data_IF_309249612343
#
_entry.id   IF_309249612343
#
_cell.length_a   1.000
_cell.length_b   1.000
_cell.length_c   1.000
_cell.angle_alpha   90.00
_cell.angle_beta   90.00
_cell.angle_gamma   90.00
#
_symmetry.space_group_name_H-M   'P 1'
#
loop_
_entity.id
_entity.type
_entity.pdbx_description
1 polymer ?
#
# COMPACT_ATOMS: atom_id res chain seq x y z
N UNK A 1 -5.29 19.54 10.30
CA UNK A 1 -4.35 20.44 10.62
C UNK A 1 -3.99 21.70 10.34
N UNK A 2 -4.69 22.13 11.58
CA UNK A 2 -3.84 23.54 11.61
C UNK A 2 -2.10 23.60 11.84
N UNK A 3 -1.18 23.77 11.28
CA UNK A 3 0.39 24.22 11.27
C UNK A 3 0.08 26.01 11.85
N UNK A 4 0.97 26.14 13.20
CA UNK A 4 1.44 27.40 13.05
C UNK A 4 2.89 27.70 12.92
N UNK A 5 3.42 28.24 12.39
CA UNK A 5 4.53 28.48 11.88
C UNK A 5 4.92 29.38 13.62
N UNK A 6 6.02 29.64 14.12
CA UNK A 6 6.25 30.47 14.92
C UNK A 6 6.56 31.58 14.82
N UNK A 7 6.79 32.11 13.55
CA UNK A 7 7.17 33.50 13.21
C UNK A 7 6.36 34.28 12.47
N UNK A 8 5.36 34.03 12.16
CA UNK A 8 4.12 34.75 11.39
C UNK A 8 2.35 34.06 12.13
N UNK A 9 1.71 35.22 11.81
CA UNK A 9 0.19 34.66 12.43
C UNK A 9 -0.71 34.44 11.58
N UNK A 10 -0.04 33.93 10.37
CA UNK A 10 -1.03 33.52 9.30
C UNK A 10 -1.21 31.97 9.52
N UNK A 11 -2.82 32.01 9.64
CA UNK A 11 -2.75 30.87 9.88
C UNK A 11 -2.81 30.17 7.61
N UNK A 12 -2.04 29.05 7.83
CA UNK A 12 -2.04 28.08 6.66
C UNK A 12 -3.12 27.17 6.47
N UNK A 13 -4.19 27.72 5.98
CA UNK A 13 -5.30 26.96 5.37
C UNK A 13 -5.52 25.56 4.69
N UNK A 14 -4.76 25.40 3.70
CA UNK A 14 -4.04 24.38 2.41
C UNK A 14 -2.43 23.99 3.03
N UNK A 15 -2.31 22.96 3.31
CA UNK A 15 -0.92 22.04 2.96
C UNK A 15 -0.23 22.85 1.60
N UNK A 16 -0.62 23.25 0.18
CA UNK A 16 0.21 23.94 -0.36
C UNK A 16 0.41 25.44 -0.27
N UNK A 17 0.09 26.43 0.83
CA UNK A 17 0.99 27.48 1.60
C UNK A 17 1.84 26.46 2.44
N UNK A 18 1.90 25.96 2.66
CA UNK A 18 3.14 25.41 3.86
C UNK A 18 4.58 25.24 3.40
N UNK A 19 5.75 25.86 3.47
CA UNK A 19 7.19 25.54 2.96
C UNK A 19 7.48 24.33 2.77
N UNK A 20 7.15 23.81 3.84
CA UNK A 20 7.60 21.97 3.49
C UNK A 20 7.09 20.89 2.87
N UNK A 21 5.92 21.34 2.19
CA UNK A 21 4.76 20.23 1.47
C UNK A 21 4.86 20.62 0.15
N UNK A 22 5.04 22.24 0.23
CA UNK A 22 4.40 22.81 -1.89
C UNK A 22 5.69 22.13 -2.52
N UNK A 23 6.67 21.99 -1.87
CA UNK A 23 7.26 20.95 -3.42
C UNK A 23 7.50 19.57 -3.39
N UNK A 24 6.78 19.24 -2.73
CA UNK A 24 6.25 17.73 -2.93
C UNK A 24 5.16 17.33 -3.57
N UNK A 25 5.47 16.22 -4.20
CA UNK A 25 4.47 15.49 -4.69
C UNK A 25 3.57 13.57 -4.48
N UNK A 26 2.63 14.20 -3.31
CA UNK A 26 1.89 13.12 -2.77
C UNK A 26 1.18 12.37 -2.99
N UNK A 27 1.69 11.41 -3.46
CA UNK A 27 0.79 10.24 -4.22
C UNK A 27 0.30 9.02 -3.01
N UNK A 28 1.33 8.44 -2.54
CA UNK A 28 1.14 7.71 -1.44
C UNK A 28 0.27 8.15 -0.53
N UNK A 29 0.61 9.01 -0.04
CA UNK A 29 0.42 10.43 1.07
C UNK A 29 -0.65 11.02 0.92
N UNK A 30 -1.41 11.11 -0.43
CA UNK A 30 -2.31 11.93 -1.11
C UNK A 30 -3.36 12.66 0.19
N UNK A 31 -3.99 11.11 1.33
CA UNK A 31 -4.84 11.88 1.66
C UNK A 31 -4.61 11.91 3.01
N UNK A 32 -3.73 11.57 3.72
CA UNK A 32 -2.60 11.79 4.80
C UNK A 32 -2.84 13.35 5.46
N UNK A 33 -3.39 12.97 6.24
CA UNK A 33 -4.12 14.97 7.02
C UNK A 33 -4.64 15.76 6.31
N UNK A 34 -5.13 15.01 5.03
CA UNK A 34 -6.40 15.63 4.30
C UNK A 34 -7.67 15.31 4.99
N UNK A 35 -7.99 13.92 4.88
CA UNK A 35 -9.16 13.28 5.37
C UNK A 35 -9.30 12.54 6.53
N UNK A 36 -9.98 12.68 7.12
CA UNK A 36 -10.46 11.16 8.59
C UNK A 36 -10.68 10.73 8.24
N UNK A 37 -9.26 9.56 8.65
CA UNK A 37 -9.20 8.33 8.35
C UNK A 37 -10.23 7.38 8.98
N UNK A 38 -10.95 8.19 9.84
CA UNK A 38 -11.97 6.87 10.84
C UNK A 38 -13.03 7.08 9.95
N UNK A 39 -13.32 8.00 8.74
CA UNK A 39 -14.39 8.17 8.02
C UNK A 39 -14.56 7.78 6.65
N UNK A 40 -15.29 6.69 6.25
CA UNK A 40 -15.06 6.13 4.76
C UNK A 40 -15.73 6.83 3.49
N UNK A 41 -16.48 7.88 4.04
CA UNK A 41 -17.64 8.84 3.09
C UNK A 41 -16.51 9.65 2.84
N UNK A 42 -15.73 10.44 3.58
CA UNK A 42 -14.31 11.20 3.65
C UNK A 42 -13.25 10.19 2.02
N UNK A 43 -13.12 9.58 2.43
CA UNK A 43 -12.22 8.20 1.79
C UNK A 43 -13.02 8.15 0.04
N UNK A 44 -14.39 8.17 0.63
CA UNK A 44 -15.20 7.85 -1.57
C UNK A 44 -15.28 9.54 -1.56
N UNK A 45 -15.53 10.25 -0.86
CA UNK A 45 -15.98 11.81 -1.38
C UNK A 45 -14.36 12.06 -2.15
N UNK A 46 -12.81 11.26 -1.61
CA UNK A 46 -12.17 11.61 -2.73
C UNK A 46 -11.69 10.84 -3.32
N UNK A 47 -12.05 10.40 -4.34
CA UNK A 47 -12.45 9.09 -5.41
C UNK A 47 -12.19 7.88 -4.94
N UNK A 48 -12.19 7.24 -3.53
CA UNK A 48 -11.86 5.96 -2.78
C UNK A 48 -12.67 5.04 -3.36
N UNK A 49 -12.42 3.96 -3.59
CA UNK A 49 -13.20 3.03 -4.17
C UNK A 49 -13.47 2.96 -5.77
N UNK A 50 -13.31 3.72 -6.34
CA UNK A 50 -13.43 4.28 -7.74
C UNK A 50 -12.59 3.40 -8.80
N UNK A 51 -11.29 3.20 -8.36
CA UNK A 51 -10.36 2.03 -8.93
C UNK A 51 -10.95 0.71 -8.81
N UNK A 52 -11.38 0.22 -7.84
CA UNK A 52 -11.92 -1.17 -7.08
C UNK A 52 -13.10 -1.23 -8.34
N UNK A 53 -13.94 -0.42 -8.26
CA UNK A 53 -15.25 -0.22 -9.11
C UNK A 53 -14.68 -0.53 -10.39
N UNK A 54 -14.08 0.21 -11.46
CA UNK A 54 -13.40 0.55 -12.53
C UNK A 54 -13.09 -1.02 -12.80
N UNK A 55 -11.96 -2.00 -12.01
CA UNK A 55 -11.69 -3.10 -12.13
C UNK A 55 -12.65 -4.25 -11.89
N UNK A 56 -13.84 -3.85 -11.39
CA UNK A 56 -14.72 -5.33 -11.48
C UNK A 56 -16.06 -4.93 -12.36
N UNK A 57 -16.05 -3.78 -12.94
CA UNK A 57 -17.07 -3.35 -13.74
C UNK A 57 -16.59 -3.72 -15.48
N UNK A 58 -15.17 -3.21 -15.87
CA UNK A 58 -14.32 -2.55 -17.05
C UNK A 58 -13.28 -3.56 -17.25
N UNK A 59 -12.74 -4.07 -16.45
CA UNK A 59 -11.50 -4.91 -16.94
C UNK A 59 -11.43 -5.95 -16.11
N UNK A 60 -10.25 -6.75 -17.00
CA UNK A 60 -10.23 -8.40 -16.81
C UNK A 60 -9.15 -8.39 -15.68
N UNK A 61 -9.06 -9.44 -15.19
CA UNK A 61 -7.59 -9.70 -14.03
C UNK A 61 -6.23 -9.33 -15.21
N UNK A 62 -6.41 -9.86 -16.08
CA UNK A 62 -5.17 -9.36 -17.61
C UNK A 62 -4.88 -8.16 -17.50
N UNK A 63 -6.04 -7.23 -17.76
CA UNK A 63 -5.55 -5.96 -18.18
C UNK A 63 -5.50 -5.57 -17.01
N UNK A 64 -5.75 -5.90 -15.27
CA UNK A 64 -5.34 -4.60 -14.42
C UNK A 64 -4.07 -5.32 -14.07
N UNK A 65 -3.46 -6.25 -14.08
CA UNK A 65 -1.71 -6.61 -14.24
C UNK A 65 -0.99 -5.93 -15.32
N UNK A 66 -1.48 -6.03 -16.55
CA UNK A 66 -1.13 -5.12 -17.71
C UNK A 66 -0.80 -3.52 -16.97
N UNK A 67 -1.95 -2.82 -16.85
CA UNK A 67 -1.62 -1.76 -16.48
C UNK A 67 -0.54 -1.21 -15.28
N UNK A 68 -0.48 -2.18 -14.01
CA UNK A 68 0.40 -2.30 -13.40
C UNK A 68 1.43 -2.36 -13.55
N UNK A 69 1.82 -3.37 -14.67
CA UNK A 69 3.32 -3.32 -15.23
C UNK A 69 3.17 -2.63 -16.15
N UNK A 70 2.75 -1.91 -17.04
CA UNK A 70 3.09 -0.77 -17.75
C UNK A 70 3.36 0.67 -17.12
N UNK A 71 2.48 0.93 -16.09
CA UNK A 71 2.99 1.75 -15.41
C UNK A 71 4.39 2.01 -15.00
N UNK A 72 5.33 1.13 -15.12
CA UNK A 72 6.24 0.67 -14.02
C UNK A 72 6.55 0.78 -12.78
N UNK A 73 5.30 0.57 -12.18
CA UNK A 73 5.73 0.62 -10.51
C UNK A 73 6.78 -0.16 -9.81
N UNK A 74 7.80 0.04 -9.37
CA UNK A 74 8.22 -1.11 -8.69
C UNK A 74 7.87 -1.35 -7.62
N UNK A 75 8.31 -2.63 -6.09
CA UNK A 75 8.25 -2.25 -5.03
C UNK A 75 8.58 -1.36 -3.84
N UNK A 76 8.37 -0.96 -3.20
CA UNK A 76 8.55 0.27 -2.21
C UNK A 76 8.86 -0.34 -0.90
N UNK A 77 9.22 -1.46 -0.64
CA UNK A 77 10.28 -2.28 0.62
C UNK A 77 11.39 -2.05 0.34
N UNK A 78 11.85 -1.61 -0.03
CA UNK A 78 13.59 -1.54 -0.20
C UNK A 78 14.27 -2.67 -2.15
N UNK A 79 13.05 -4.20 -2.01
CA UNK A 79 13.94 -4.76 -2.99
C UNK A 79 13.18 -3.90 -4.25
N UNK A 80 12.62 -3.10 -4.52
CA UNK A 80 12.68 -2.58 -5.79
C UNK A 80 12.17 -3.76 -7.13
N UNK A 81 11.10 -4.42 -6.61
CA UNK A 81 10.72 -5.56 -7.95
C UNK A 81 10.16 -5.26 -8.68
N UNK A 82 9.41 -5.35 -9.97
CA UNK A 82 8.23 -5.10 -10.87
C UNK A 82 6.75 -5.26 -10.41
N UNK A 83 6.20 -4.40 -9.60
CA UNK A 83 4.72 -5.42 -9.09
C UNK A 83 4.11 -5.94 -9.46
N UNK A 84 4.07 -5.36 -11.11
CA UNK A 84 2.93 -6.29 -11.98
C UNK A 84 3.23 -7.25 -12.77
N UNK A 85 5.39 -7.69 -12.65
CA UNK A 85 5.51 -8.65 -12.87
C UNK A 85 5.68 -10.06 -11.79
N UNK A 86 5.55 -9.40 -10.38
CA UNK A 86 5.19 -10.14 -9.23
C UNK A 86 3.77 -11.27 -9.61
N UNK A 87 2.67 -10.06 -10.01
CA UNK A 87 1.67 -10.12 -9.95
C UNK A 87 1.08 -11.53 -11.08
N UNK A 88 1.93 -11.10 -12.23
CA UNK A 88 1.92 -11.93 -13.59
C UNK A 88 3.05 -13.97 -12.88
N UNK A 89 3.44 -13.24 -12.02
CA UNK A 89 3.48 -14.84 -11.90
C UNK A 89 2.61 -15.50 -10.89
N UNK A 90 2.07 -14.59 -10.22
CA UNK A 90 1.18 -15.93 -9.18
C UNK A 90 -0.39 -15.49 -9.87
N UNK A 91 -0.53 -14.93 -10.70
CA UNK A 91 -1.71 -14.92 -11.34
C UNK A 91 -1.57 -16.26 -12.32
N UNK A 92 -0.44 -16.49 -12.93
CA UNK A 92 0.28 -17.64 -13.78
C UNK A 92 -0.02 -18.93 -12.84
N UNK A 93 0.31 -19.19 -11.67
CA UNK A 93 0.38 -20.07 -10.73
C UNK A 93 -1.26 -21.01 -10.83
N UNK A 94 -1.08 -22.08 -11.01
CA UNK A 94 -2.31 -22.93 -11.02
C UNK A 94 -2.56 -23.39 -9.48
N UNK A 95 -3.30 -23.07 -8.50
CA UNK A 95 -3.86 -23.34 -7.60
C UNK A 95 -4.93 -23.20 -7.36
N UNK A 96 -5.62 -23.96 -6.38
CA UNK A 96 -7.28 -24.11 -5.99
C UNK A 96 -7.12 -22.38 -4.60
N UNK A 97 -6.24 -22.09 -4.19
CA UNK A 97 -6.16 -20.58 -3.48
C UNK A 97 -5.12 -19.79 -3.47
N UNK A 98 -5.19 -18.87 -3.55
CA UNK A 98 -4.31 -17.44 -3.49
C UNK A 98 -4.31 -16.74 -2.22
N UNK A 99 -3.13 -15.79 -2.02
CA UNK A 99 -2.53 -15.30 -1.30
C UNK A 99 -2.23 -14.06 -1.61
N UNK A 100 -3.15 -13.13 -1.35
CA UNK A 100 -2.39 -11.54 -0.67
C UNK A 100 -1.50 -11.00 0.35
N UNK A 101 -0.51 -10.59 0.91
CA UNK A 101 0.03 -10.26 1.63
C UNK A 101 0.30 -8.58 1.72
N UNK A 102 -0.44 -7.84 2.47
CA UNK A 102 0.37 -6.63 2.97
C UNK A 102 1.33 -6.42 3.47
N UNK A 103 2.55 -6.13 3.27
CA UNK A 103 3.71 -6.12 4.67
C UNK A 103 3.66 -4.70 4.90
N UNK A 104 3.21 -4.33 6.21
CA UNK A 104 3.57 -3.56 7.16
C UNK A 104 4.34 -3.50 8.56
N UNK A 105 5.55 -4.48 8.12
CA UNK A 105 6.39 -4.85 9.16
C UNK A 105 7.78 -3.90 8.56
N UNK A 106 7.33 -2.34 9.21
CA UNK A 106 8.42 -1.46 9.03
C UNK A 106 9.36 -1.14 10.35
N UNK A 107 10.67 -2.29 9.97
CA UNK A 107 10.95 -2.40 11.46
C UNK A 107 12.46 -1.61 11.21
N UNK A 108 12.78 -0.86 10.43
CA UNK A 108 13.45 0.35 10.45
C UNK A 108 13.41 1.36 11.87
N UNK A 109 14.83 1.64 12.39
CA UNK A 109 14.68 2.49 13.03
C UNK A 109 14.34 3.90 12.40
N UNK A 110 13.15 4.80 12.82
CA UNK A 110 13.13 6.14 12.58
C UNK A 110 12.27 5.75 11.39
N UNK A 111 12.07 4.87 10.24
CA UNK A 111 11.26 4.65 9.69
C UNK A 111 9.77 4.97 10.41
N UNK A 112 8.85 5.65 9.30
CA UNK A 112 7.34 5.48 9.12
C UNK A 112 6.27 6.11 8.52
N UNK A 113 6.91 5.79 7.24
CA UNK A 113 6.27 6.46 5.99
C UNK A 113 4.85 5.29 5.70
N UNK A 114 5.36 3.43 5.99
CA UNK A 114 4.43 2.51 6.27
C UNK A 114 3.27 3.14 7.05
N UNK A 115 3.44 3.01 8.03
CA UNK A 115 2.55 3.22 9.25
C UNK A 115 2.08 5.08 9.24
N UNK A 116 2.26 5.68 8.61
CA UNK A 116 1.35 7.22 8.08
C UNK A 116 0.16 6.57 6.98
N UNK A 117 0.72 6.09 6.39
CA UNK A 117 -0.30 5.38 5.04
C UNK A 117 -1.53 4.62 6.09
N UNK A 118 -1.16 3.77 6.46
CA UNK A 118 -2.13 3.03 7.53
C UNK A 118 -2.79 3.85 8.33
N UNK A 119 -2.38 5.03 9.46
CA UNK A 119 -2.86 5.59 10.05
C UNK A 119 -3.75 6.87 9.25
N UNK A 120 -2.82 7.20 8.07
CA UNK A 120 -3.96 8.41 7.85
C UNK A 120 -4.53 8.20 6.46
N UNK A 121 -4.68 7.53 6.22
CA UNK A 121 -5.26 6.41 4.16
C UNK A 121 -5.44 5.01 4.61
N UNK A 122 -6.18 4.25 5.89
CA UNK A 122 -5.93 2.80 5.33
C UNK A 122 -6.68 2.76 4.07
N UNK A 123 -7.58 2.94 3.80
CA UNK A 123 -8.52 2.50 2.81
C UNK A 123 -7.93 2.83 1.82
N UNK A 124 -6.95 3.32 1.20
CA UNK A 124 -5.89 2.67 -0.17
C UNK A 124 -5.41 1.89 -0.31
N UNK A 125 -5.33 1.58 0.65
CA UNK A 125 -4.44 0.14 1.09
C UNK A 125 -5.54 -0.96 1.10
N UNK A 126 -6.38 -1.13 1.72
CA UNK A 126 -7.41 -2.27 1.30
C UNK A 126 -8.14 -1.89 -0.21
N UNK A 127 -8.47 -0.93 -0.80
CA UNK A 127 -8.91 -1.06 -2.09
C UNK A 127 -7.60 -1.68 -2.75
N UNK A 128 -6.65 -0.94 -2.79
CA UNK A 128 -5.10 -1.73 -3.24
C UNK A 128 -5.29 -3.29 -3.33
N UNK A 129 -5.37 -3.71 -2.16
CA UNK A 129 -5.35 -5.16 -1.78
C UNK A 129 -6.50 -6.27 -2.30
N UNK A 130 -7.58 -5.53 -2.30
CA UNK A 130 -9.02 -5.92 -3.38
C UNK A 130 -8.89 -5.58 -4.67
N UNK A 131 -7.91 -4.60 -5.09
CA UNK A 131 -7.64 -4.88 -6.77
C UNK A 131 -7.04 -6.01 -7.08
N UNK A 132 -5.78 -5.81 -6.30
CA UNK A 132 -4.88 -6.87 -6.04
C UNK A 132 -5.09 -8.59 -6.44
N UNK A 133 -5.58 -8.66 -5.36
CA UNK A 133 -6.52 -9.86 -5.21
C UNK A 133 -7.19 -10.37 -6.74
N UNK A 134 -8.19 -9.59 -6.66
CA UNK A 134 -8.73 -9.96 -8.30
C UNK A 134 -7.78 -9.92 -9.64
N UNK A 135 -6.71 -9.48 -9.25
CA UNK A 135 -6.28 -9.64 -10.45
C UNK A 135 -5.22 -10.80 -10.29
N UNK A 136 -4.50 -11.54 -9.47
CA UNK A 136 -4.11 -13.10 -8.85
C UNK A 136 -5.26 -13.89 -8.63
N UNK A 137 -6.49 -13.74 -8.85
CA UNK A 137 -7.65 -14.88 -8.34
C UNK A 137 -7.04 -15.04 -6.77
N UNK A 138 -7.26 -13.94 -5.96
CA UNK A 138 -6.97 -13.97 -4.37
C UNK A 138 -8.39 -13.85 -3.82
N UNK A 139 -8.71 -14.78 -2.49
CA UNK A 139 -10.11 -14.49 -1.90
C UNK A 139 -10.27 -13.81 -0.45
N UNK A 140 -8.71 -13.91 -0.04
CA UNK A 140 -8.03 -13.42 0.98
C UNK A 140 -6.81 -12.89 1.32
N UNK A 141 -6.66 -12.04 1.68
CA UNK A 141 -5.70 -11.25 2.24
C UNK A 141 -5.23 -11.16 3.55
N UNK A 142 -3.83 -10.81 3.93
CA UNK A 142 -3.29 -11.02 5.43
C UNK A 142 -2.57 -9.25 5.15
N UNK A 143 -2.59 -8.43 6.36
CA UNK A 143 -2.24 -7.34 6.59
C UNK A 143 -1.47 -7.88 7.56
N UNK A 144 0.46 -7.84 7.76
CA UNK A 144 1.14 -7.82 8.76
C UNK A 144 1.75 -6.72 9.37
N UNK A 145 0.78 -6.13 10.33
CA UNK A 145 1.50 -4.77 10.86
C UNK A 145 2.09 -5.17 12.36
N UNK A 146 3.20 -4.62 12.70
CA UNK A 146 3.79 -4.11 13.83
C UNK A 146 2.66 -4.42 15.22
N UNK A 147 3.24 -4.86 16.32
CA UNK A 147 2.18 -4.31 17.38
C UNK A 147 2.52 -3.20 18.28
N UNK A 148 3.78 -2.77 17.55
CA UNK A 148 4.11 -1.38 18.21
C UNK A 148 3.17 0.03 17.34
N UNK A 149 2.66 -0.54 16.60
CA UNK A 149 2.02 0.49 15.79
C UNK A 149 -0.28 0.15 16.29
N UNK A 150 -0.21 0.46 17.46
CA UNK A 150 -1.37 0.26 18.12
C UNK A 150 -2.44 1.21 17.14
N UNK A 151 -2.20 2.42 16.94
CA UNK A 151 -3.30 3.23 16.25
C UNK A 151 -3.73 3.12 14.84
N UNK A 152 -2.54 2.57 14.03
CA UNK A 152 -2.62 1.85 12.34
C UNK A 152 -3.36 0.62 12.87
N UNK A 153 -3.42 -0.42 13.80
CA UNK A 153 -3.99 -1.69 13.96
C UNK A 153 -5.35 -1.23 14.27
N UNK A 154 -6.03 -0.30 15.00
CA UNK A 154 -7.14 0.19 15.37
C UNK A 154 -7.93 0.69 13.83
N UNK A 155 -7.33 1.70 13.21
CA UNK A 155 -7.49 2.59 12.07
C UNK A 155 -7.66 1.51 10.94
N UNK A 156 -7.39 -0.17 10.84
CA UNK A 156 -7.40 -0.54 10.28
C UNK A 156 -8.35 -1.81 10.70
N UNK A 157 -8.97 -1.60 11.73
CA UNK A 157 -9.82 -2.30 11.71
C UNK A 157 -11.27 -1.86 11.79
N UNK A 158 -11.08 -0.64 11.89
CA UNK A 158 -12.43 0.13 11.74
C UNK A 158 -12.73 0.41 10.29
N UNK A 159 -11.18 0.97 9.52
CA UNK A 159 -11.53 0.76 7.95
C UNK A 159 -12.12 -0.64 7.31
N UNK A 160 -11.56 -1.61 8.07
CA UNK A 160 -11.98 -3.00 7.71
C UNK A 160 -13.64 -3.43 7.84
N UNK A 161 -14.02 -2.95 8.63
CA UNK A 161 -15.61 -3.16 9.08
C UNK A 161 -16.09 -1.91 8.49
N UNK A 162 -16.02 -0.77 7.86
CA UNK A 162 -16.84 0.28 7.07
C UNK A 162 -16.58 -0.23 5.88
N UNK A 163 -15.58 -1.04 5.35
CA UNK A 163 -15.27 -1.36 4.02
C UNK A 163 -16.14 -2.55 3.49
N UNK A 164 -16.49 -3.55 4.67
CA UNK A 164 -17.23 -4.78 4.38
C UNK A 164 -19.00 -4.18 4.76
N UNK A 165 -19.52 -3.29 5.63
CA UNK A 165 -20.30 -3.11 5.57
C UNK A 165 -20.78 -2.36 4.24
N UNK A 166 -20.01 -1.38 3.91
CA UNK A 166 -20.48 -0.67 2.66
C UNK A 166 -20.38 -1.49 1.19
N UNK A 167 -19.81 -2.82 1.63
CA UNK A 167 -19.75 -3.98 0.16
C UNK A 167 -18.77 -3.43 -0.70
N UNK A 168 -17.40 -2.90 -0.42
CA UNK A 168 -16.05 -2.92 -0.49
C UNK A 168 -15.60 -4.35 -0.96
N UNK A 169 -15.72 -5.02 0.84
CA UNK A 169 -14.41 -6.13 0.85
C UNK A 169 -15.94 -6.96 1.33
N UNK A 170 -15.71 -8.53 1.75
CA UNK A 170 -16.52 -9.29 1.89
C UNK A 170 -17.00 -10.28 0.58
N UNK A 171 -18.46 -10.67 1.00
CA UNK A 171 -18.74 -11.59 -0.40
C UNK A 171 -19.69 -10.60 -1.03
N UNK A 172 -19.61 -10.84 -2.60
CA UNK A 172 -20.34 -10.03 -3.71
C UNK A 172 -19.75 -8.90 -3.80
N UNK A 173 -18.63 -8.45 -4.18
CA UNK A 173 -18.09 -6.96 -4.05
C UNK A 173 -18.71 -5.93 -4.61
N UNK A 174 -19.60 -4.66 -4.44
CA UNK A 174 -20.01 -3.94 -5.73
C UNK A 174 -21.05 -4.90 -6.27
N UNK A 175 -22.20 -6.29 -5.48
CA UNK A 175 -22.59 -6.82 -6.68
C UNK A 175 -22.09 -7.85 -7.71
N UNK A 176 -20.79 -7.81 -7.95
CA UNK A 176 -20.04 -8.68 -8.47
C UNK A 176 -20.03 -10.62 -8.03
N UNK A 177 -19.87 -11.05 -8.62
CA UNK A 177 -19.49 -12.59 -7.88
C UNK A 177 -17.69 -12.47 -7.33
N UNK A 178 -17.30 -11.28 -7.21
CA UNK A 178 -15.65 -11.24 -6.60
C UNK A 178 -15.86 -10.98 -5.14
N UNK A 179 -15.20 -11.62 -4.18
CA UNK A 179 -15.26 -12.17 -2.47
C UNK A 179 -13.50 -11.69 -2.37
N UNK A 180 -13.65 -10.76 -1.50
CA UNK A 180 -12.28 -10.31 -0.32
C UNK A 180 -12.48 -10.78 0.58
N UNK A 181 -11.49 -10.96 1.67
CA UNK A 181 -11.91 -10.67 2.84
C UNK A 181 -10.42 -10.87 3.12
N UNK A 182 -10.41 -9.99 4.15
CA UNK A 182 -9.31 -9.33 4.68
C UNK A 182 -9.07 -9.24 6.48
N UNK A 183 -7.73 -9.80 7.00
CA UNK A 183 -7.36 -9.97 7.80
C UNK A 183 -6.10 -9.70 8.54
N UNK A 184 -6.02 -8.92 10.21
CA UNK A 184 -4.81 -8.01 10.39
C UNK A 184 -4.15 -9.22 11.46
N UNK A 185 -2.87 -9.28 10.78
CA UNK A 185 -1.61 -10.66 12.06
C UNK A 185 -0.76 -9.28 12.45
N UNK A 186 -0.73 -9.23 13.51
CA UNK A 186 0.42 -8.62 14.60
C UNK A 186 1.50 -9.42 14.29
N UNK A 187 2.43 -8.53 14.40
CA UNK A 187 4.04 -8.88 14.34
C UNK A 187 4.52 -8.93 15.74
N UNK A 188 5.72 -9.59 16.14
CA UNK A 188 6.11 -9.18 17.99
C UNK A 188 7.28 -8.45 17.38
N UNK A 189 7.57 -6.99 16.41
CA UNK A 189 8.36 -6.30 16.37
C UNK A 189 9.83 -7.14 15.95
N UNK A 190 10.08 -8.56 15.68
CA UNK A 190 11.17 -8.61 14.88
C UNK A 190 11.38 -8.71 13.18
N UNK A 191 12.31 -7.46 13.07
CA UNK A 191 13.05 -6.85 11.73
C UNK A 191 12.96 -8.02 10.97
N UNK A 192 13.48 -9.56 11.00
CA UNK A 192 13.65 -10.50 9.90
C UNK A 192 12.02 -10.84 9.66
N UNK A 193 11.05 -10.66 10.22
CA UNK A 193 10.17 -10.61 9.72
C UNK A 193 9.22 -9.86 8.90
N UNK A 194 10.13 -8.73 8.34
CA UNK A 194 9.92 -8.29 7.06
C UNK A 194 10.33 -8.49 5.95
N UNK A 195 11.33 -9.31 6.08
CA UNK A 195 11.57 -10.45 4.82
C UNK A 195 10.40 -11.38 4.59
N UNK A 196 10.15 -11.51 3.10
CA UNK A 196 8.88 -12.56 2.63
C UNK A 196 8.57 -13.30 3.62
N UNK A 197 9.65 -14.91 3.39
CA UNK A 197 9.28 -16.02 3.71
C UNK A 197 9.05 -16.17 4.93
N UNK A 198 10.01 -15.37 6.01
CA UNK A 198 9.68 -15.20 7.31
C UNK A 198 8.46 -14.65 8.06
N UNK A 199 7.99 -13.71 7.14
CA UNK A 199 6.89 -12.88 7.26
C UNK A 199 5.38 -13.89 6.90
N UNK A 200 5.93 -15.19 5.84
CA UNK A 200 4.89 -15.82 5.78
C UNK A 200 4.40 -16.84 7.04
N UNK A 201 6.03 -17.39 7.31
CA UNK A 201 5.90 -18.24 8.31
C UNK A 201 5.53 -17.78 9.95
N UNK A 202 5.91 -16.57 10.12
CA UNK A 202 4.97 -15.70 11.57
C UNK A 202 3.49 -16.24 11.13
N UNK A 203 2.95 -15.43 10.33
CA UNK A 203 1.61 -16.07 9.52
C UNK A 203 1.17 -16.97 10.41
N UNK A 204 1.70 -18.13 9.89
CA UNK A 204 1.43 -19.53 10.23
C UNK A 204 1.56 -19.58 11.30
N UNK A 205 2.39 -19.51 12.49
CA UNK A 205 1.97 -19.96 13.74
C UNK A 205 3.42 -20.08 14.00
N UNK A 206 4.44 -19.80 13.26
CA UNK A 206 5.75 -20.60 12.93
C UNK A 206 7.04 -19.63 13.10
N UNK A 207 7.89 -19.86 14.18
CA UNK A 207 9.32 -18.69 14.17
C UNK A 207 9.64 -18.09 12.83
N UNK A 208 9.45 -17.05 12.73
CA UNK A 208 9.97 -16.33 11.17
C UNK A 208 11.30 -16.28 10.85
N UNK A 209 11.77 -17.52 10.19
CA UNK A 209 13.06 -17.56 9.42
C UNK A 209 12.96 -17.62 8.20
N UNK A 210 13.67 -16.84 7.75
CA UNK A 210 14.16 -16.82 6.08
C UNK A 210 13.96 -18.30 5.61
N UNK A 211 13.60 -18.21 4.30
CA UNK A 211 14.02 -20.22 3.92
C UNK A 211 14.95 -19.54 2.51
N UNK A 212 15.47 -20.27 1.90
CA UNK A 212 16.22 -20.47 1.05
C UNK A 212 15.50 -20.62 -0.57
N UNK A 213 15.48 -19.71 -1.49
CA UNK A 213 14.92 -19.48 -2.44
C UNK A 213 15.53 -20.95 -3.59
N UNK A 214 14.90 -21.03 -4.70
CA UNK A 214 13.58 -21.66 -5.02
C UNK A 214 13.36 -22.55 -3.57
N UNK A 215 11.80 -22.50 -3.72
CA UNK A 215 10.47 -21.66 -3.92
C UNK A 215 11.01 -20.36 -4.01
N UNK A 216 9.85 -19.79 -4.80
CA UNK A 216 9.58 -17.93 -4.88
C UNK A 216 8.20 -18.09 -3.84
N UNK A 217 8.15 -17.36 -2.93
CA UNK A 217 6.55 -16.50 -2.42
C UNK A 217 5.38 -16.62 -3.39
N UNK A 218 5.71 -16.61 -4.66
CA UNK A 218 4.68 -16.18 -5.79
C UNK A 218 4.33 -17.67 -6.23
N UNK A 219 5.30 -18.62 -6.46
CA UNK A 219 4.79 -19.83 -6.51
C UNK A 219 4.97 -20.88 -4.76
N UNK A 220 4.98 -20.80 -3.82
CA UNK A 220 4.99 -21.43 -2.96
C UNK A 220 5.10 -20.47 -1.30
N UNK A 221 3.95 -19.94 -1.33
CA UNK A 221 3.80 -18.89 0.09
C UNK A 221 3.36 -19.50 1.61
N UNK A 222 2.29 -18.14 1.44
CA UNK A 222 1.50 -18.54 3.00
C UNK A 222 0.83 -19.99 2.60
N UNK A 223 0.93 -21.21 3.81
CA UNK A 223 0.82 -22.66 3.54
C UNK A 223 1.18 -23.21 2.51
N UNK A 224 1.68 -22.42 1.71
CA UNK A 224 2.47 -23.56 1.04
C UNK A 224 1.78 -23.36 -0.56
N UNK A 225 0.67 -21.99 -0.81
CA UNK A 225 0.12 -21.52 -2.07
C UNK A 225 0.62 -20.27 -2.06
N UNK A 226 0.29 -20.03 -3.78
CA UNK A 226 0.96 -19.18 -4.40
C UNK A 226 0.22 -17.65 -3.37
N UNK A 227 1.43 -16.09 -3.28
CA UNK A 227 0.99 -15.64 -2.31
C UNK A 227 1.83 -14.59 -2.81
N UNK A 228 1.26 -13.50 -2.89
CA UNK A 228 1.55 -12.32 -3.46
C UNK A 228 2.18 -11.34 -2.30
N UNK A 229 3.13 -10.69 -2.06
CA UNK A 229 3.49 -9.90 -0.85
C UNK A 229 4.10 -8.41 -1.65
N UNK A 230 3.11 -7.80 -0.80
CA UNK A 230 3.67 -6.40 -1.05
C UNK A 230 4.03 -4.87 -0.14
N UNK A 231 4.29 -4.14 -0.37
CA UNK A 231 4.89 -3.06 0.68
C UNK A 231 3.21 -2.68 1.13
N UNK A 232 3.51 -1.73 1.77
CA UNK A 232 2.30 -0.75 2.14
C UNK A 232 2.10 0.66 1.31
N UNK A 233 3.22 0.75 0.96
CA UNK A 233 3.47 2.24 -0.18
C UNK A 233 3.14 2.04 -1.60
N UNK A 234 4.24 0.24 -1.52
CA UNK A 234 3.47 -0.09 -3.12
C UNK A 234 1.61 -0.30 -3.39
N UNK A 235 1.17 -0.60 -2.72
CA UNK A 235 -0.05 -1.05 -2.37
C UNK A 235 -0.92 0.81 -2.62
N UNK A 236 -0.32 2.11 -1.97
CA UNK A 236 -1.35 2.90 -1.99
C UNK A 236 -1.06 3.80 -3.39
N UNK A 237 -0.42 3.05 -3.96
CA UNK A 237 -0.02 3.89 -5.26
C UNK A 237 -1.06 3.45 -6.82
N UNK A 238 -1.54 2.23 -6.10
CA UNK A 238 -2.06 1.02 -7.13
C UNK A 238 -3.70 1.55 -7.25
N UNK A 239 -4.39 2.47 -6.36
CA UNK A 239 -5.55 2.95 -6.79
C UNK A 239 -5.91 4.24 -7.89
N UNK A 240 -4.46 4.81 -7.64
CA UNK A 240 -4.20 6.03 -8.37
C UNK A 240 -3.69 5.59 -9.90
N UNK A 241 -2.99 4.60 -9.73
CA UNK A 241 -2.94 4.02 -11.46
C UNK A 241 -3.37 3.68 -12.54
N UNK A 242 -4.76 3.05 -11.34
CA UNK A 242 -6.01 2.12 -12.41
C UNK A 242 -6.83 3.33 -12.71
N UNK A 243 -7.00 4.12 -11.56
CA UNK A 243 -7.87 5.49 -11.99
C UNK A 243 -7.27 6.44 -13.33
N UNK A 244 -6.20 6.88 -13.29
CA UNK A 244 -5.32 7.83 -13.95
C UNK A 244 -4.73 7.33 -15.36
N UNK A 245 -4.88 5.47 -14.86
CA UNK A 245 -4.05 5.06 -15.91
C UNK A 245 -2.21 4.95 -16.15
N UNK A 246 -1.57 4.17 -16.56
CA UNK A 246 0.11 3.50 -16.41
C UNK A 246 0.85 4.67 -16.92
N UNK A 247 0.60 5.23 -18.28
CA UNK A 247 0.80 6.63 -18.71
C UNK A 247 1.23 7.91 -18.12
N UNK A 248 0.21 8.24 -17.11
CA UNK A 248 0.03 9.11 -15.90
C UNK A 248 1.53 8.85 -14.85
N UNK A 249 1.40 7.53 -14.22
CA UNK A 249 1.94 7.08 -13.77
C UNK A 249 3.88 7.01 -13.83
N UNK A 250 3.88 6.07 -15.20
CA UNK A 250 5.02 6.34 -16.24
C UNK A 250 5.52 7.83 -16.15
N UNK A 251 4.79 8.63 -16.74
CA UNK A 251 5.60 10.09 -16.55
C UNK A 251 5.76 10.74 -15.52
N UNK A 252 5.53 10.24 -14.28
CA UNK A 252 6.80 10.66 -12.99
C UNK A 252 7.74 9.90 -12.61
N UNK A 253 8.67 10.80 -12.42
CA UNK A 253 9.71 9.74 -11.94
C UNK A 253 10.85 10.01 -12.98
N UNK A 254 11.61 8.94 -12.89
CA UNK A 254 12.78 8.41 -13.90
C UNK A 254 12.21 7.66 -14.88
N UNK A 255 12.70 7.53 -16.51
CA UNK A 255 12.21 6.04 -17.22
C UNK A 255 12.55 4.41 -16.43
N UNK A 256 14.12 4.46 -15.80
CA UNK A 256 14.37 3.66 -14.87
C UNK A 256 14.02 2.83 -13.46
N UNK A 257 12.73 4.04 -12.93
CA UNK A 257 11.78 4.10 -11.72
C UNK A 257 11.06 5.22 -11.45
N UNK A 258 9.83 4.80 -11.97
CA UNK A 258 8.63 5.60 -11.98
C UNK A 258 7.81 6.24 -10.76
N UNK A 259 7.22 6.88 -10.87
CA UNK A 259 6.48 7.59 -10.11
C UNK A 259 6.97 8.11 -8.69
N UNK A 260 6.28 7.94 -7.32
CA UNK A 260 6.97 9.01 -6.59
C UNK A 260 7.81 7.98 -5.14
N UNK A 261 8.47 8.21 -4.29
CA UNK A 261 9.12 7.75 -3.05
C UNK A 261 8.72 8.52 -2.08
N UNK A 262 8.21 7.87 -0.64
CA UNK A 262 7.87 8.60 0.41
C UNK A 262 9.50 8.66 1.50
N UNK A 263 10.19 8.85 1.74
CA UNK A 263 11.13 9.57 2.96
C UNK A 263 11.03 9.91 4.25
N UNK A 264 11.61 9.34 5.20
CA UNK A 264 11.48 10.35 6.64
C UNK A 264 12.61 10.56 6.97
N UNK A 265 12.79 11.79 6.69
CA UNK A 265 13.80 12.44 7.03
C UNK A 265 14.09 13.07 8.35
N UNK A 266 15.27 12.24 9.07
CA UNK A 266 15.33 12.72 10.25
C UNK A 266 17.44 12.53 10.29
N UNK A 267 17.61 13.00 11.62
CA UNK A 267 19.08 13.49 11.31
C UNK A 267 19.55 15.00 11.81
N UNK A 268 20.61 15.66 11.12
CA UNK A 268 21.35 16.54 10.09
C UNK A 268 20.72 17.40 9.42
N UNK A 269 19.24 17.55 9.27
CA UNK A 269 18.20 18.37 8.53
C UNK A 269 17.81 19.34 9.33
N UNK A 270 17.56 20.34 8.75
CA UNK A 270 16.66 21.27 8.99
C UNK A 270 15.46 21.37 9.38
N UNK A 271 14.48 20.31 8.80
CA UNK A 271 13.36 19.84 8.65
C UNK A 271 13.11 18.82 9.10
N UNK A 272 12.82 17.96 9.52
CA UNK A 272 12.19 16.63 10.12
C UNK A 272 10.86 16.03 9.48
N UNK A 273 10.74 15.33 8.97
CA UNK A 273 9.30 14.72 8.57
C UNK A 273 9.34 13.63 7.92
N UNK A 274 7.97 13.73 7.09
CA UNK A 274 7.96 12.43 5.96
C UNK A 274 7.88 13.67 4.58
N UNK A 275 8.27 13.00 3.74
CA UNK A 275 8.46 14.19 2.52
C UNK A 275 7.86 13.01 1.36
N UNK A 276 7.42 13.27 0.05
CA UNK A 276 7.18 12.57 -1.07
C UNK A 276 7.72 12.90 -1.73
N UNK A 277 8.17 13.00 -3.04
CA UNK A 277 9.41 13.43 -4.34
C UNK A 277 9.22 12.06 -5.48
N UNK A 278 9.04 12.64 -6.07
CA UNK A 278 9.51 11.86 -7.93
C UNK A 278 10.79 11.23 -7.58
N UNK A 279 10.76 9.91 -8.31
CA UNK A 279 11.97 9.36 -8.17
C UNK A 279 12.91 10.37 -8.88
N UNK A 280 14.55 10.19 -8.80
CA UNK A 280 15.41 11.09 -9.31
C UNK A 280 15.64 12.85 -9.09
N UNK A 281 14.61 12.77 -7.78
CA UNK A 281 14.95 14.28 -7.48
C UNK A 281 16.02 13.94 -6.49
N UNK A 282 16.82 15.11 -6.67
CA UNK A 282 17.77 15.43 -5.69
C UNK A 282 17.55 16.56 -4.53
N UNK A 283 18.10 16.03 -3.36
CA UNK A 283 17.75 16.75 -2.37
C UNK A 283 18.59 17.91 -2.13
N UNK A 284 18.36 19.21 -2.32
CA UNK A 284 19.30 20.45 -1.77
C UNK A 284 19.40 20.75 -0.77
N UNK A 285 20.30 21.20 -0.41
CA UNK A 285 20.67 21.75 1.30
C UNK A 285 19.82 23.26 1.13
#
# INVERSE_FOLDING_TARGET
LVYKEKADEEQHVTLDNIDFYRPQMRLALRNCGVIDPENIDEYIAFDGYRALAKVLTEMTPEQVISEVLKSGLRGRGGAGFPTGKKWQFAAASKADQKYMICNADEGDPGAFMDRSVLEGDPHSVLEAMAIAGYAIGADEGYIYVRAEYPLAIERLKLAIAQAEEAGFLGDNILGTDFCFRLHINRGAGAFVCGEGSALTASIEGKRGMPRVKPPRTVDQGLWGKPTVLNNVETFANVPGIIRQGAGWYKGIGTDASSGTKTFALTGNVVNTGLVEVPMGRSVHR
#
